data_IF_903788585317
#
_entry.id   IF_903788585317
#
_cell.length_a   1.000
_cell.length_b   1.000
_cell.length_c   1.000
_cell.angle_alpha   90.00
_cell.angle_beta   90.00
_cell.angle_gamma   90.00
#
_symmetry.space_group_name_H-M   'P 1'
#
loop_
_entity.id
_entity.type
_entity.pdbx_description
1 polymer ?
#
# COMPACT_ATOMS: atom_id res chain seq x y z
N UNK A 1 -11.99 -2.92 -0.50
CA UNK A 1 -10.29 -2.60 -0.04
C UNK A 1 -10.49 -0.89 -0.24
N UNK A 2 -11.13 -0.11 0.73
CA UNK A 2 -11.75 1.20 0.80
C UNK A 2 -11.20 1.78 1.79
N UNK A 3 -9.56 1.60 2.21
CA UNK A 3 -9.26 1.85 3.54
C UNK A 3 -7.93 3.08 2.93
N UNK A 4 -8.69 4.63 3.28
CA UNK A 4 -6.91 5.65 3.35
C UNK A 4 -6.17 5.06 2.59
N UNK A 5 -5.43 4.31 3.77
CA UNK A 5 -4.00 3.76 3.47
C UNK A 5 -3.62 2.77 1.92
N UNK A 6 -4.58 2.66 1.49
CA UNK A 6 -4.69 1.65 0.60
C UNK A 6 -4.75 2.74 -1.22
N UNK A 7 -5.63 3.74 -0.76
CA UNK A 7 -6.57 4.25 -1.78
C UNK A 7 -5.65 5.73 -1.93
N UNK A 8 -5.03 6.28 -0.91
CA UNK A 8 -4.27 7.44 -1.12
C UNK A 8 -2.63 7.05 -1.61
N UNK A 9 -2.11 5.99 -1.68
CA UNK A 9 -1.39 5.71 -2.02
C UNK A 9 -1.07 5.17 -3.60
N UNK A 10 -1.96 4.19 -4.18
CA UNK A 10 -2.54 3.77 -5.06
C UNK A 10 -3.02 4.43 -6.43
N UNK A 11 -4.28 5.02 -5.93
CA UNK A 11 -5.11 5.76 -6.61
C UNK A 11 -4.46 7.48 -7.11
N UNK A 12 -4.11 7.87 -6.24
CA UNK A 12 -3.48 9.43 -6.19
C UNK A 12 -2.59 9.55 -7.02
N UNK A 13 -2.75 10.15 -8.04
CA UNK A 13 -1.62 11.13 -9.16
C UNK A 13 -0.02 10.36 -9.49
N UNK A 14 0.14 9.67 -8.85
CA UNK A 14 1.81 9.18 -9.08
C UNK A 14 1.67 7.75 -9.48
N UNK A 15 0.64 6.55 -10.08
CA UNK A 15 0.99 5.70 -10.52
C UNK A 15 1.81 5.01 -9.08
N UNK A 16 2.23 4.86 -7.94
CA UNK A 16 3.13 4.18 -7.29
C UNK A 16 2.60 3.16 -6.69
N UNK A 17 3.74 2.00 -6.74
CA UNK A 17 3.33 0.83 -6.76
C UNK A 17 2.50 0.20 -5.59
N UNK A 18 2.05 -0.72 -5.88
CA UNK A 18 1.08 -0.81 -4.38
C UNK A 18 1.67 -1.29 -2.79
N UNK A 19 3.37 -2.26 -3.30
CA UNK A 19 3.66 -2.65 -1.96
C UNK A 19 5.11 -1.87 -2.06
N UNK A 20 5.48 -1.06 -2.96
CA UNK A 20 6.69 0.10 -2.27
C UNK A 20 6.95 0.75 -3.39
N UNK A 21 8.20 1.83 -3.52
CA UNK A 21 8.47 3.00 -4.49
C UNK A 21 8.98 2.25 -5.50
N UNK A 22 9.86 1.22 -5.43
CA UNK A 22 10.61 0.26 -6.39
C UNK A 22 10.35 -1.38 -6.62
N UNK A 23 10.91 -2.24 -7.43
CA UNK A 23 11.01 -3.49 -7.15
C UNK A 23 12.10 -4.09 -6.09
N UNK A 24 11.60 -4.50 -4.97
CA UNK A 24 12.25 -5.10 -3.79
C UNK A 24 12.89 -4.13 -2.43
N UNK A 25 11.99 -2.82 -2.83
CA UNK A 25 11.83 -2.00 -1.52
C UNK A 25 10.09 -2.08 -1.52
N UNK A 26 10.09 -1.81 -0.18
CA UNK A 26 8.91 -2.55 0.53
C UNK A 26 8.76 -1.54 1.44
N UNK A 27 7.10 -0.38 1.52
CA UNK A 27 7.12 -0.09 2.19
C UNK A 27 6.85 -0.52 3.98
N UNK A 28 7.28 0.03 4.80
CA UNK A 28 7.19 -0.16 6.42
C UNK A 28 5.96 -0.91 6.79
N UNK A 29 4.73 -0.08 6.44
CA UNK A 29 2.97 -0.18 6.86
C UNK A 29 2.62 -1.67 6.24
N UNK A 30 3.52 -2.14 5.11
CA UNK A 30 2.82 -3.21 4.60
C UNK A 30 2.61 -4.09 5.41
N UNK A 31 3.28 -4.80 6.89
CA UNK A 31 2.62 -5.54 7.63
C UNK A 31 1.52 -5.67 8.37
N UNK A 32 0.83 -3.67 8.19
CA UNK A 32 0.00 -3.59 9.00
C UNK A 32 -1.06 -3.77 8.05
N UNK A 33 -0.74 -3.09 6.80
CA UNK A 33 -1.73 -3.75 5.76
C UNK A 33 -2.16 -4.59 5.62
N UNK A 34 -1.49 -5.88 5.32
CA UNK A 34 -1.65 -6.97 4.96
C UNK A 34 -2.95 -7.34 6.70
N UNK A 35 -1.94 -7.47 7.53
CA UNK A 35 -2.94 -7.36 9.27
C UNK A 35 -4.20 -6.98 8.67
N UNK A 36 -4.54 -6.14 8.39
CA UNK A 36 -5.86 -5.63 8.18
C UNK A 36 -6.80 -6.18 7.34
N UNK A 37 -5.87 -6.47 5.92
CA UNK A 37 -6.85 -8.04 5.10
C UNK A 37 -7.14 -8.91 5.31
N UNK A 38 -6.44 -9.65 6.85
CA UNK A 38 -6.72 -10.71 7.10
C UNK A 38 -8.12 -11.23 8.02
N UNK A 39 -8.77 -9.81 8.27
CA UNK A 39 -9.89 -9.73 8.87
C UNK A 39 -10.89 -9.64 7.94
#
# INVERSE_FOLDING_TARGET
VDHPMFLEKVWGKTGAKLYGPTTGDDYRDNQLRFCLLCL
#
